data_IF_184489467491
#
_entry.id   IF_184489467491
#
_cell.length_a   1.000
_cell.length_b   1.000
_cell.length_c   1.000
_cell.angle_alpha   90.00
_cell.angle_beta   90.00
_cell.angle_gamma   90.00
#
_symmetry.space_group_name_H-M   'P 1'
#
loop_
_entity.id
_entity.type
_entity.pdbx_description
1 polymer ?
#
# COMPACT_ATOMS: atom_id res chain seq x y z
N UNK A 1 3.63 -14.00 -2.12
CA UNK A 1 3.28 -12.93 -2.08
C UNK A 1 4.32 -12.27 -0.91
N UNK A 2 4.49 -11.28 -1.07
CA UNK A 2 4.97 -9.70 -0.32
C UNK A 2 4.24 -9.61 0.62
N UNK A 3 4.64 -9.08 1.91
CA UNK A 3 3.91 -8.46 2.34
C UNK A 3 3.66 -6.34 1.92
N UNK A 4 2.45 -6.07 1.98
CA UNK A 4 2.41 -4.59 1.70
C UNK A 4 2.86 -3.50 2.59
N UNK A 5 3.64 -2.54 2.34
CA UNK A 5 4.61 -2.06 3.44
C UNK A 5 3.39 -1.31 3.73
N UNK A 6 2.26 -0.79 3.41
CA UNK A 6 0.96 0.03 4.05
C UNK A 6 0.09 -0.38 4.77
N UNK A 7 -0.30 -1.75 4.18
CA UNK A 7 -1.47 -2.02 4.89
C UNK A 7 -0.77 -3.39 5.66
N UNK A 8 0.13 -3.78 5.49
CA UNK A 8 0.43 -4.80 5.97
C UNK A 8 0.06 -6.67 5.61
N UNK A 9 -0.64 -6.67 4.66
CA UNK A 9 -1.38 -7.43 3.98
C UNK A 9 -0.78 -8.51 2.43
N UNK A 10 -0.27 -9.73 2.63
CA UNK A 10 0.50 -10.12 1.51
C UNK A 10 -0.52 -10.46 -0.25
N UNK A 11 -0.30 -9.29 -0.65
CA UNK A 11 -1.23 -8.85 -1.84
C UNK A 11 -0.02 -8.76 -2.83
N UNK A 12 1.25 -8.75 -2.39
CA UNK A 12 2.04 -8.10 -3.74
C UNK A 12 2.96 -9.24 -4.02
N UNK A 13 2.99 -9.78 -5.69
CA UNK A 13 3.15 -10.59 -6.12
C UNK A 13 4.43 -10.23 -6.94
N UNK A 14 4.80 -9.00 -7.34
CA UNK A 14 6.04 -8.75 -8.52
C UNK A 14 6.19 -7.18 -7.80
N UNK A 15 6.74 -6.72 -8.07
CA UNK A 15 7.34 -5.36 -7.82
C UNK A 15 6.42 -4.35 -9.07
N UNK A 16 6.46 -3.14 -8.58
CA UNK A 16 5.10 -2.16 -9.71
C UNK A 16 3.88 -2.57 -9.42
N UNK A 17 3.55 -4.01 -8.18
CA UNK A 17 2.40 -4.05 -8.11
C UNK A 17 1.01 -3.30 -7.54
N UNK A 18 0.18 -3.02 -7.38
CA UNK A 18 -0.84 -2.08 -6.81
C UNK A 18 -1.51 -3.15 -5.73
N UNK A 19 -1.26 -2.66 -4.00
CA UNK A 19 -1.67 -3.62 -3.88
C UNK A 19 -3.52 -3.28 -3.56
N UNK A 20 -4.23 -4.17 -4.16
CA UNK A 20 -5.79 -4.72 -4.03
C UNK A 20 -6.48 -3.85 -2.82
N UNK A 21 -5.54 -4.17 -1.56
CA UNK A 21 -6.09 -3.70 -0.08
C UNK A 21 -6.16 -2.15 0.44
N UNK A 22 -5.14 -1.40 -0.08
CA UNK A 22 -4.90 -0.22 -0.07
C UNK A 22 -4.67 1.04 -0.92
N UNK A 23 -4.12 0.08 -2.54
CA UNK A 23 -3.82 0.84 -3.72
C UNK A 23 -2.59 1.45 -3.66
N UNK A 24 -1.84 0.58 -2.64
CA UNK A 24 0.28 1.44 -2.87
C UNK A 24 0.21 0.81 -4.30
N UNK A 25 1.14 1.35 -4.80
CA UNK A 25 2.56 0.79 -6.02
C UNK A 25 3.65 0.24 -5.20
N UNK A 26 3.57 -1.27 -5.56
CA UNK A 26 4.68 -1.38 -4.54
C UNK A 26 6.16 -0.89 -4.95
N UNK A 27 6.75 -0.06 -4.41
CA UNK A 27 8.14 0.46 -5.24
C UNK A 27 9.27 0.06 -3.93
N UNK A 28 10.25 -0.45 -4.18
CA UNK A 28 11.63 -0.75 -3.40
C UNK A 28 12.11 0.76 -2.54
N UNK A 29 12.19 1.39 -3.36
CA UNK A 29 12.70 2.86 -3.21
C UNK A 29 11.99 3.64 -2.48
N UNK A 30 10.60 3.36 -2.29
CA UNK A 30 9.98 4.13 -1.54
C UNK A 30 10.22 3.31 -0.36
N UNK A 31 10.15 2.21 0.14
CA UNK A 31 10.42 1.50 1.38
C UNK A 31 12.14 1.97 1.84
N UNK A 32 12.99 2.51 1.40
CA UNK A 32 14.39 3.03 1.59
C UNK A 32 13.92 4.11 2.55
N UNK A 33 13.43 5.15 1.41
CA UNK A 33 13.08 6.48 2.08
C UNK A 33 11.46 7.21 2.24
N UNK A 34 11.16 6.35 3.62
CA UNK A 34 9.85 6.29 3.72
C UNK A 34 8.79 7.75 3.65
N UNK A 35 9.57 8.60 4.04
CA UNK A 35 9.18 10.34 4.26
C UNK A 35 9.11 11.00 3.04
N UNK A 36 9.87 10.52 1.83
CA UNK A 36 10.25 11.04 1.23
C UNK A 36 9.10 11.16 -0.36
N UNK A 37 8.87 11.54 -1.13
CA UNK A 37 7.89 11.37 -2.19
C UNK A 37 8.82 10.99 -3.31
N UNK A 38 8.55 9.63 -3.56
CA UNK A 38 9.99 8.89 -4.79
C UNK A 38 8.59 8.15 -5.16
N UNK A 39 9.52 7.38 -6.16
CA UNK A 39 8.91 6.29 -7.03
C UNK A 39 7.76 6.80 -7.96
N UNK A 40 6.75 5.90 -8.06
CA UNK A 40 5.56 5.78 -8.44
C UNK A 40 3.89 6.23 -8.20
N UNK A 41 4.80 6.87 -6.61
CA UNK A 41 2.97 7.23 -6.06
C UNK A 41 3.41 8.72 -5.73
N UNK A 42 2.09 9.45 -5.52
CA UNK A 42 2.13 10.62 -5.46
C UNK A 42 2.51 11.37 -3.55
N UNK A 43 2.19 10.38 -2.80
CA UNK A 43 2.59 10.40 -1.86
C UNK A 43 3.58 9.83 -1.00
N UNK A 44 4.34 10.12 0.50
CA UNK A 44 5.58 9.15 1.23
C UNK A 44 4.73 7.90 1.47
N UNK A 45 5.51 6.72 2.04
CA UNK A 45 5.05 6.17 1.96
C UNK A 45 4.55 6.07 3.69
N UNK A 46 4.97 6.95 4.37
CA UNK A 46 5.06 7.18 6.01
C UNK A 46 3.11 8.08 5.28
N UNK A 47 3.15 8.61 4.81
CA UNK A 47 1.73 9.29 4.56
C UNK A 47 0.98 8.82 3.93
N UNK A 48 1.31 7.42 3.38
CA UNK A 48 0.49 6.60 2.82
C UNK A 48 -0.21 5.47 3.85
N UNK A 49 0.54 4.96 5.12
CA UNK A 49 0.33 4.76 6.15
C UNK A 49 -1.05 5.46 6.77
N UNK A 50 -0.46 6.74 7.21
CA UNK A 50 -1.45 7.73 8.31
C UNK A 50 -2.73 7.52 7.60
N UNK A 51 -2.90 7.78 5.88
CA UNK A 51 -4.41 7.61 5.05
C UNK A 51 -5.02 6.30 5.46
N UNK A 52 -4.45 5.34 5.29
CA UNK A 52 -4.63 3.90 5.42
C UNK A 52 -5.45 3.48 6.53
N UNK A 53 -4.72 4.31 7.59
CA UNK A 53 -5.42 3.95 9.15
C UNK A 53 -6.77 5.27 8.75
N UNK A 54 -6.95 6.00 8.39
CA UNK A 54 -8.34 7.00 8.22
C UNK A 54 -8.88 6.13 7.12
N UNK A 55 -8.97 5.79 5.89
CA UNK A 55 -9.41 5.93 4.94
C UNK A 55 -9.53 4.33 4.56
N UNK A 56 -9.01 3.54 5.09
CA UNK A 56 -8.72 2.08 4.15
C UNK A 56 -7.94 1.99 2.68
N UNK A 57 -7.18 3.21 2.57
CA UNK A 57 -6.93 3.56 0.88
C UNK A 57 -5.69 4.46 1.01
N UNK A 58 -5.00 4.30 0.38
CA UNK A 58 -3.78 5.42 0.33
C UNK A 58 -3.57 6.56 -0.17
N UNK A 59 -4.83 6.83 -0.91
CA UNK A 59 -5.78 8.78 -1.04
C UNK A 59 -6.91 8.29 -0.86
N UNK A 60 -7.79 9.24 -0.78
CA UNK A 60 -9.16 9.38 -0.56
C UNK A 60 -9.58 9.03 -1.65
N UNK A 61 -9.66 9.55 -3.15
CA UNK A 61 -9.61 9.17 -4.02
C UNK A 61 -9.86 7.54 -4.48
N UNK A 62 -8.98 6.49 -4.04
CA UNK A 62 -8.73 5.36 -4.33
C UNK A 62 -10.12 4.17 -3.12
N UNK A 63 -10.36 4.88 -2.20
CA UNK A 63 -11.31 4.32 -1.50
C UNK A 63 -12.33 3.22 -2.36
N UNK A 64 -13.11 3.66 -3.62
CA UNK A 64 -13.64 2.74 -4.49
C UNK A 64 -13.51 1.37 -5.45
N UNK A 65 -11.74 1.58 -5.12
CA UNK A 65 -11.15 0.94 -5.99
C UNK A 65 -10.47 -0.02 -5.02
N UNK A 66 -10.54 -0.05 -3.62
CA UNK A 66 -10.09 -1.30 -2.95
C UNK A 66 -10.86 -2.16 -2.60
N UNK A 67 -10.28 -3.31 -1.99
CA UNK A 67 -11.84 -4.14 -1.20
C UNK A 67 -10.36 -4.75 0.23
N UNK A 68 -11.41 -5.18 0.87
CA UNK A 68 -10.92 -6.01 2.29
C UNK A 68 -10.05 -7.10 1.94
N UNK A 69 -9.13 -7.55 2.76
CA UNK A 69 -7.94 -8.69 2.73
C UNK A 69 -8.82 -9.83 2.50
N UNK A 70 -8.08 -10.91 2.24
CA UNK A 70 -8.70 -12.24 1.37
C UNK A 70 -8.18 -12.75 3.05
N UNK A 71 -8.67 -14.06 3.15
CA UNK A 71 -8.38 -14.90 4.47
C UNK A 71 -6.43 -15.13 4.51
N UNK A 72 -6.21 -15.39 3.36
CA UNK A 72 -4.92 -16.25 2.86
C UNK A 72 -4.15 -14.94 3.09
N UNK A 73 -4.39 -13.68 2.78
CA UNK A 73 -3.66 -12.39 2.18
C UNK A 73 -3.38 -11.70 4.11
N UNK A 74 -3.82 -12.04 5.03
CA UNK A 74 -3.70 -11.85 6.35
C UNK A 74 -2.30 -11.86 6.93
N UNK A 75 -1.88 -11.13 7.47
CA UNK A 75 -0.39 -11.66 8.65
C UNK A 75 -0.90 -12.79 9.58
N UNK A 76 -0.11 -13.55 9.83
CA UNK A 76 -0.08 -14.58 11.11
C UNK A 76 -0.01 -14.24 12.13
#
# INVERSE_FOLDING_TARGET
MKQCPVCENYTIEANYDICEVCYWEYDVVAQEYPDEIIGANNISLKQAKINYAKFCAVEEKYITLVRKPRQDELPK
#
